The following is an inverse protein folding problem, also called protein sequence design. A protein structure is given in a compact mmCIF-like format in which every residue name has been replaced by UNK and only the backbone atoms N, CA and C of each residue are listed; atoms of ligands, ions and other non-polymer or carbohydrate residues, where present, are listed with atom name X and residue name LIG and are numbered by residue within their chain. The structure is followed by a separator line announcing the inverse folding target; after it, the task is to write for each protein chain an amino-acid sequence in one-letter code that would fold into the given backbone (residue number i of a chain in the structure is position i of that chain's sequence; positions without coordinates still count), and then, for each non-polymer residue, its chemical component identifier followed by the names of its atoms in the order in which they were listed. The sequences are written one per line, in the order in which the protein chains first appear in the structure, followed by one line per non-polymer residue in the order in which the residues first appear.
data_IF_879521276873
#
_entry.id   IF_879521276873
#
_cell.length_a   1.000
_cell.length_b   1.000
_cell.length_c   1.000
_cell.angle_alpha   90.00
_cell.angle_beta   90.00
_cell.angle_gamma   90.00
#
_symmetry.space_group_name_H-M   'P 1'
#
loop_
_entity.id
_entity.type
_entity.pdbx_description
1 polymer ?
#
# COMPACT_ATOMS: atom_id res chain seq x y z
N UNK A 1 -17.01 -5.90 14.41
CA UNK A 1 -14.88 -6.50 14.76
C UNK A 1 -14.79 -7.13 13.95
N UNK A 2 -13.89 -6.34 12.68
CA UNK A 2 -13.39 -7.30 11.62
C UNK A 2 -12.40 -8.56 12.23
N UNK A 3 -13.23 -9.87 12.10
CA UNK A 3 -12.22 -10.92 12.12
C UNK A 3 -10.84 -10.88 11.27
N UNK A 4 -9.74 -10.41 11.73
CA UNK A 4 -8.84 -10.85 10.65
C UNK A 4 -7.77 -12.02 10.94
N UNK A 5 -7.37 -12.86 9.78
CA UNK A 5 -7.14 -14.29 9.99
C UNK A 5 -5.79 -14.44 9.24
N UNK A 6 -5.68 -12.96 8.49
CA UNK A 6 -3.88 -13.02 8.16
C UNK A 6 -3.15 -12.81 8.94
N UNK A 7 -1.71 -13.76 8.55
CA UNK A 7 -0.50 -13.75 9.62
C UNK A 7 0.18 -12.63 9.08
N UNK A 8 0.99 -12.54 7.88
CA UNK A 8 1.86 -11.11 7.30
C UNK A 8 0.78 -10.34 6.57
N UNK A 9 1.62 -9.40 6.35
CA UNK A 9 1.52 -8.55 5.42
C UNK A 9 2.40 -8.31 3.94
N UNK A 10 2.09 -8.50 3.13
CA UNK A 10 3.46 -8.55 2.01
C UNK A 10 3.27 -6.86 1.17
N UNK A 11 3.79 -6.16 0.52
CA UNK A 11 4.20 -5.24 -0.14
C UNK A 11 5.20 -5.54 -1.49
N UNK A 12 4.42 -5.07 -2.69
CA UNK A 12 5.43 -4.42 -3.68
C UNK A 12 5.77 -3.45 -3.96
N UNK A 13 6.99 -3.08 -4.71
CA UNK A 13 7.31 -2.39 -5.34
C UNK A 13 6.81 -1.89 -6.75
N UNK A 14 5.61 -1.51 -7.47
CA UNK A 14 6.00 -0.87 -8.70
C UNK A 14 6.94 0.37 -8.95
N UNK A 15 6.67 1.25 -8.17
CA UNK A 15 7.57 2.62 -8.47
C UNK A 15 7.68 3.09 -6.89
N UNK A 16 9.00 3.45 -6.68
CA UNK A 16 9.58 3.76 -5.21
C UNK A 16 9.52 5.51 -5.30
N UNK A 17 8.56 6.13 -4.43
CA UNK A 17 9.06 7.59 -4.48
C UNK A 17 10.54 7.87 -4.64
N UNK A 18 10.94 9.47 -5.01
CA UNK A 18 12.16 9.40 -5.27
C UNK A 18 12.71 10.18 -3.92
N UNK A 19 12.17 11.33 -3.42
CA UNK A 19 11.45 11.96 -1.90
C UNK A 19 11.37 11.56 -0.83
N UNK A 20 10.92 10.42 -0.61
CA UNK A 20 10.12 10.03 0.81
C UNK A 20 11.62 9.32 1.17
N UNK A 21 12.05 9.31 2.63
CA UNK A 21 13.12 8.09 3.15
C UNK A 21 12.50 7.51 3.69
N UNK A 22 12.82 6.33 4.22
CA UNK A 22 12.32 4.73 4.57
C UNK A 22 11.04 4.70 5.54
N UNK A 23 11.51 5.66 6.54
CA UNK A 23 10.54 5.88 7.76
C UNK A 23 8.96 6.69 6.60
N UNK A 24 9.28 8.07 6.42
CA UNK A 24 7.66 8.06 5.53
C UNK A 24 7.37 7.17 4.72
N UNK A 25 8.39 6.00 3.99
CA UNK A 25 7.10 5.21 3.47
C UNK A 25 6.95 4.03 4.09
N UNK A 26 7.53 3.78 4.87
CA UNK A 26 6.83 2.57 6.03
C UNK A 26 5.76 3.16 6.65
N UNK A 27 5.22 4.33 7.33
CA UNK A 27 3.66 5.55 7.49
C UNK A 27 3.06 5.22 6.17
N UNK A 28 3.04 5.68 5.03
CA UNK A 28 2.31 5.40 3.58
C UNK A 28 1.89 4.07 3.20
N UNK A 29 2.80 2.78 3.55
CA UNK A 29 2.82 1.31 3.73
C UNK A 29 1.68 1.25 4.64
N UNK A 30 1.67 1.57 5.78
CA UNK A 30 0.66 1.45 7.28
C UNK A 30 -0.67 1.52 6.42
N UNK A 31 -0.81 3.44 6.46
CA UNK A 31 -2.01 3.45 5.67
C UNK A 31 -2.68 2.97 4.78
N UNK A 32 -1.58 2.62 3.70
CA UNK A 32 -2.68 1.68 2.47
C UNK A 32 -3.31 0.52 3.28
N UNK A 33 -2.17 -0.23 4.34
CA UNK A 33 -3.40 -1.38 4.89
C UNK A 33 -4.02 -1.28 5.36
N UNK A 34 -4.66 -0.47 6.18
CA UNK A 34 -5.29 0.34 6.73
C UNK A 34 -6.62 0.46 5.90
N UNK A 35 -6.19 1.03 5.19
CA UNK A 35 -7.49 1.67 4.16
C UNK A 35 -7.88 0.46 3.08
N UNK A 36 -6.98 -1.02 2.81
CA UNK A 36 -6.84 -1.95 2.86
C UNK A 36 -8.41 -2.84 3.70
N UNK A 37 -7.99 -2.76 4.68
CA UNK A 37 -8.88 -3.18 5.74
C UNK A 37 -10.12 -2.83 6.16
N UNK A 38 -10.26 -1.36 5.92
CA UNK A 38 -11.35 -0.86 5.91
C UNK A 38 -12.16 -0.88 4.52
N UNK A 39 -11.56 -0.87 3.40
CA UNK A 39 -12.08 -1.02 1.69
C UNK A 39 -12.34 0.65 1.70
N UNK A 40 -11.43 0.95 2.39
CA UNK A 40 -11.17 2.95 1.93
C UNK A 40 -10.49 2.80 0.05
N UNK A 41 -11.04 3.72 -0.55
CA UNK A 41 -10.57 3.59 -2.19
C UNK A 41 -9.65 5.13 -1.98
N UNK A 42 -9.69 6.00 -1.01
CA UNK A 42 -8.77 7.56 -0.98
C UNK A 42 -8.63 7.43 0.42
N UNK A 43 -7.36 8.13 0.90
CA UNK A 43 -7.20 8.76 1.56
C UNK A 43 -6.16 10.27 1.54
N UNK A 44 -6.59 11.52 2.40
CA UNK A 44 -5.62 12.20 2.39
C UNK A 44 -4.47 12.02 3.31
N UNK A 45 -3.21 11.93 3.16
CA UNK A 45 -2.48 11.47 3.58
C UNK A 45 -1.19 12.83 4.06
N UNK A 46 -0.47 12.49 5.71
CA UNK A 46 0.47 13.81 5.96
C UNK A 46 1.46 12.59 6.91
N UNK A 47 3.05 13.04 6.50
CA UNK A 47 3.51 13.00 7.15
C UNK A 47 4.89 14.01 7.26
N UNK A 48 5.42 13.86 8.53
CA UNK A 48 6.48 14.47 8.62
C UNK A 48 7.48 15.31 7.13
N UNK A 49 7.58 14.71 6.06
CA UNK A 49 8.37 15.53 5.36
C UNK A 49 7.37 15.77 3.73
N UNK A 50 5.84 15.00 3.81
CA UNK A 50 5.18 15.48 2.27
C UNK A 50 3.89 15.14 3.31
N UNK A 51 2.98 15.94 2.05
CA UNK A 51 1.28 15.73 2.24
C UNK A 51 1.11 14.86 1.13
N UNK A 52 -0.18 14.64 0.83
CA UNK A 52 -0.76 13.91 -0.58
C UNK A 52 -2.15 13.12 -0.44
N UNK A 53 -2.27 12.09 -1.60
CA UNK A 53 -3.53 11.51 -1.39
C UNK A 53 -2.94 10.21 -2.23
N UNK A 54 -3.26 9.04 -1.14
CA UNK A 54 -3.15 7.84 -1.28
C UNK A 54 -4.42 7.09 -1.75
N UNK A 55 -4.26 6.00 -2.81
CA UNK A 55 -5.82 6.26 -3.91
C UNK A 55 -5.34 4.56 -3.97
N UNK A 56 -6.43 4.10 -4.34
CA UNK A 56 -6.87 2.23 -5.12
C UNK A 56 -8.02 2.44 -5.71
N UNK A 57 -7.84 2.15 -6.94
CA UNK A 57 -9.08 1.95 -7.92
C UNK A 57 -9.53 0.28 -7.57
N UNK A 58 -9.13 -0.53 -6.16
CA UNK A 58 -9.56 -1.99 -6.22
C UNK A 58 -8.96 -2.89 -6.83
N UNK A 59 -7.95 -2.60 -7.54
CA UNK A 59 -7.54 -3.53 -8.99
C UNK A 59 -6.68 -4.30 -8.56
N UNK A 60 -6.34 -5.85 -8.68
CA UNK A 60 -5.62 -6.70 -8.21
C UNK A 60 -4.85 -6.95 -9.39
N UNK A 61 -3.48 -6.59 -8.67
CA UNK A 61 -2.16 -6.60 -9.73
C UNK A 61 -1.28 -8.06 -9.56
N UNK A 62 -0.72 -8.52 -10.75
CA UNK A 62 0.19 -9.32 -10.47
C UNK A 62 2.03 -9.07 -10.92
N UNK A 63 2.71 -9.39 -10.10
CA UNK A 63 3.92 -8.83 -10.88
C UNK A 63 4.86 -10.42 -10.42
N UNK A 64 5.33 -11.23 -11.28
CA UNK A 64 5.79 -12.36 -11.37
C UNK A 64 4.96 -12.84 -10.74
N UNK A 65 5.37 -13.84 -9.35
CA UNK A 65 4.53 -14.92 -8.34
C UNK A 65 3.95 -13.94 -7.55
N UNK A 66 3.88 -12.66 -7.62
CA UNK A 66 3.45 -11.92 -6.35
C UNK A 66 2.05 -11.04 -6.52
N UNK A 67 1.15 -11.02 -6.21
CA UNK A 67 -0.35 -10.34 -6.33
C UNK A 67 -0.52 -9.55 -5.06
N UNK A 68 -1.23 -8.67 -5.75
CA UNK A 68 -1.81 -7.88 -4.62
C UNK A 68 -2.86 -6.50 -5.16
N UNK A 69 -3.58 -6.01 -3.75
CA UNK A 69 -4.24 -4.51 -4.53
C UNK A 69 -3.19 -3.60 -4.86
N UNK A 70 -3.65 -2.87 -5.92
CA UNK A 70 -2.58 -1.83 -6.15
C UNK A 70 -3.18 -0.52 -5.41
N UNK A 71 -2.28 -0.19 -4.56
CA UNK A 71 -2.11 1.81 -4.39
C UNK A 71 -1.21 2.37 -5.05
N UNK A 72 -1.81 3.83 -5.21
CA UNK A 72 -1.23 4.93 -5.66
C UNK A 72 -1.58 6.02 -5.01
N UNK A 73 -0.14 6.64 -4.90
CA UNK A 73 0.25 7.90 -4.24
C UNK A 73 0.92 9.14 -4.95
N UNK A 74 -0.19 10.33 -4.46
CA UNK A 74 0.31 11.11 -5.38
C UNK A 74 0.50 12.38 -4.04
N UNK A 75 2.20 12.91 -4.22
CA UNK A 75 2.70 13.35 -2.84
C UNK A 75 3.45 14.83 -3.38
N UNK A 76 3.31 15.95 -2.40
CA UNK A 76 3.66 17.40 -2.51
C UNK A 76 4.44 16.81 -1.44
N UNK A 77 6.50 17.35 -1.80
CA UNK A 77 7.72 17.07 -0.68
C UNK A 77 7.72 18.00 -1.06
N UNK A 78 8.79 18.60 0.64
CA UNK A 78 10.19 19.40 0.56
C UNK A 78 10.68 19.60 -0.32
N UNK A 79 11.28 18.61 -1.09
CA UNK A 79 11.92 18.47 -2.43
C UNK A 79 11.23 18.86 -3.82
N UNK A 80 9.97 18.76 -3.79
CA UNK A 80 8.90 18.91 -4.77
C UNK A 80 7.54 17.94 -4.95
N UNK A 81 7.30 17.76 -6.20
CA UNK A 81 6.24 16.27 -7.01
C UNK A 81 6.70 15.24 -6.59
N UNK A 82 6.49 14.29 -5.80
CA UNK A 82 6.38 12.89 -6.17
C UNK A 82 5.73 11.69 -6.34
N UNK A 83 5.57 10.74 -6.46
CA UNK A 83 4.46 9.43 -6.84
C UNK A 83 4.94 8.06 -6.13
N UNK A 84 4.26 7.48 -6.12
CA UNK A 84 4.55 5.38 -5.07
C UNK A 84 3.87 5.17 -5.62
N UNK A 85 3.72 3.73 -6.29
CA UNK A 85 2.77 2.91 -6.45
C UNK A 85 3.43 1.52 -5.86
N UNK A 86 2.74 0.96 -5.20
CA UNK A 86 2.87 -0.74 -4.20
C UNK A 86 1.14 -1.42 -4.21
N UNK A 87 1.85 -2.45 -3.99
CA UNK A 87 0.78 -3.87 -4.12
C UNK A 87 0.98 -4.37 -3.18
N UNK A 88 -0.42 -4.14 -1.78
CA UNK A 88 -1.12 -4.77 -1.04
C UNK A 88 -1.25 -5.65 -0.64
N UNK A 89 -0.76 -6.61 -0.30
CA UNK A 89 -1.45 -8.30 0.22
C UNK A 89 -1.36 -8.88 1.46
N UNK A 90 -2.32 -9.54 1.49
CA UNK A 90 -2.53 -10.50 3.15
C UNK A 90 -1.90 -11.77 2.61
N UNK A 91 -1.26 -12.47 3.45
CA UNK A 91 -0.80 -13.52 3.30
C UNK A 91 -1.85 -14.66 4.77
N UNK A 92 -2.23 -15.73 4.32
CA UNK A 92 -3.03 -16.61 5.03
C UNK A 92 -2.08 -17.72 5.61
N UNK A 93 -2.03 -18.35 6.55
CA UNK A 93 -1.44 -20.26 6.52
C UNK A 93 -1.98 -21.09 5.87
N UNK A 94 -0.97 -21.18 4.63
CA UNK A 94 -1.38 -22.52 3.76
C UNK A 94 -0.06 -22.50 2.72
N UNK A 95 0.03 -23.58 2.35
CA UNK A 95 1.16 -23.96 1.33
C UNK A 95 1.41 -23.09 0.56
N UNK A 96 1.67 -21.99 -0.38
CA UNK A 96 1.75 -21.48 -1.72
C UNK A 96 0.85 -20.32 -1.76
N UNK A 97 1.21 -18.90 -1.75
CA UNK A 97 0.25 -17.87 -2.65
C UNK A 97 -1.08 -17.85 -2.17
N UNK A 98 -1.74 -18.41 -1.58
CA UNK A 98 -2.96 -18.25 -1.12
C UNK A 98 -3.49 -16.82 -1.01
N UNK A 99 -3.62 -15.85 -1.88
CA UNK A 99 -4.35 -14.39 -1.78
C UNK A 99 -5.73 -14.66 -1.00
N UNK A 100 -5.66 -13.71 0.22
CA UNK A 100 -6.93 -13.71 0.30
C UNK A 100 -7.65 -12.40 -0.49
N UNK A 101 -8.76 -12.79 -1.53
CA UNK A 101 -9.60 -11.92 -2.13
C UNK A 101 -11.01 -11.50 -1.12
N UNK A 102 -10.65 -10.57 0.00
CA UNK A 102 -11.49 -10.36 0.85
C UNK A 102 -12.27 -8.97 -0.41
#
# INVERSE_FOLDING_TARGET
MLEHKGIRWGYVFLKASSYLEQEEFQELMVQAVEMYLAGEEQRNVKGSEYEGRLYTEQRYELIGTIGGQRFDADLETTRGRDNASFLVNEQTRGTGTAISMN
#
